data_IF_371776171129
#
_entry.id   IF_371776171129
#
_cell.length_a   1.000
_cell.length_b   1.000
_cell.length_c   1.000
_cell.angle_alpha   90.00
_cell.angle_beta   90.00
_cell.angle_gamma   90.00
#
_symmetry.space_group_name_H-M   'P 1'
#
loop_
_entity.id
_entity.type
_entity.pdbx_description
1 polymer ?
#
# COMPACT_ATOMS: atom_id res chain seq x y z
N UNK A 1 34.59 -34.61 -22.65
CA UNK A 1 33.30 -33.93 -22.52
C UNK A 1 32.25 -33.69 -21.08
N UNK A 2 32.18 -34.89 -20.48
CA UNK A 2 31.20 -34.43 -19.35
C UNK A 2 31.50 -33.03 -18.23
N UNK A 3 32.92 -33.39 -17.86
CA UNK A 3 33.39 -32.19 -17.12
C UNK A 3 33.96 -31.38 -18.06
N UNK A 4 33.71 -30.50 -19.46
CA UNK A 4 33.52 -29.52 -20.20
C UNK A 4 32.08 -28.78 -19.64
N UNK A 5 31.13 -30.03 -20.17
CA UNK A 5 29.79 -29.85 -20.02
C UNK A 5 29.83 -29.49 -18.44
N UNK A 6 29.80 -29.77 -17.65
CA UNK A 6 30.02 -29.39 -15.99
C UNK A 6 30.33 -27.90 -15.58
N UNK A 7 31.82 -27.47 -16.24
CA UNK A 7 32.57 -26.41 -16.12
C UNK A 7 31.54 -25.52 -16.80
N UNK A 8 31.16 -25.70 -17.91
CA UNK A 8 29.65 -24.51 -19.00
C UNK A 8 28.32 -24.55 -17.71
N UNK A 9 27.87 -25.40 -17.63
CA UNK A 9 26.88 -25.51 -16.52
C UNK A 9 27.38 -24.71 -15.01
N UNK A 10 29.05 -25.06 -14.38
CA UNK A 10 28.71 -24.34 -13.34
C UNK A 10 29.07 -22.09 -13.64
N UNK A 11 29.55 -22.10 -14.32
CA UNK A 11 29.61 -21.05 -14.97
C UNK A 11 28.08 -20.07 -15.15
N UNK A 12 27.41 -21.04 -16.34
CA UNK A 12 25.99 -19.97 -16.11
C UNK A 12 25.37 -20.28 -14.91
N UNK A 13 25.43 -21.20 -14.30
CA UNK A 13 24.59 -20.92 -12.87
C UNK A 13 25.69 -20.08 -11.71
N UNK A 14 26.86 -19.77 -11.69
CA UNK A 14 27.39 -18.62 -11.51
C UNK A 14 27.03 -16.99 -11.83
N UNK A 15 26.54 -17.01 -13.29
CA UNK A 15 26.26 -15.24 -14.05
C UNK A 15 25.03 -15.40 -13.38
N UNK A 16 24.18 -16.66 -13.60
CA UNK A 16 22.74 -15.89 -13.12
C UNK A 16 22.68 -15.39 -11.77
N UNK A 17 23.55 -16.26 -10.71
CA UNK A 17 23.53 -16.18 -9.15
C UNK A 17 24.10 -14.38 -8.97
N UNK A 18 25.02 -14.19 -10.13
CA UNK A 18 25.69 -12.93 -9.66
C UNK A 18 24.69 -11.59 -10.71
N UNK A 19 23.96 -12.21 -11.36
CA UNK A 19 22.92 -11.72 -12.06
C UNK A 19 21.59 -11.26 -10.87
N UNK A 20 21.14 -12.28 -10.09
CA UNK A 20 20.39 -11.52 -9.21
C UNK A 20 20.52 -11.21 -7.96
N UNK A 21 21.64 -11.47 -7.72
CA UNK A 21 22.27 -10.47 -6.51
C UNK A 21 22.07 -8.79 -6.60
N UNK A 22 23.03 -8.90 -8.15
CA UNK A 22 22.95 -7.46 -8.34
C UNK A 22 21.50 -6.70 -8.90
N UNK A 23 20.72 -7.58 -9.36
CA UNK A 23 18.83 -6.86 -9.60
C UNK A 23 18.63 -6.95 -8.19
N UNK A 24 19.08 -7.72 -7.01
CA UNK A 24 18.54 -7.53 -5.59
C UNK A 24 18.94 -6.19 -5.01
N UNK A 25 20.57 -6.04 -5.06
CA UNK A 25 21.40 -5.13 -4.60
C UNK A 25 20.47 -3.65 -4.92
N UNK A 26 20.32 -3.58 -6.79
CA UNK A 26 19.88 -2.51 -6.82
C UNK A 26 18.43 -1.84 -6.54
N UNK A 27 17.48 -3.46 -6.77
CA UNK A 27 16.02 -3.15 -5.80
C UNK A 27 15.97 -2.57 -4.45
N UNK A 28 17.40 -3.36 -3.35
CA UNK A 28 17.14 -2.07 -2.26
C UNK A 28 17.83 -1.47 -1.98
N UNK A 29 18.88 -0.63 -2.48
CA UNK A 29 19.53 0.42 -2.97
C UNK A 29 18.68 1.72 -3.63
N UNK A 30 17.20 0.93 -4.42
CA UNK A 30 16.49 2.27 -4.89
C UNK A 30 15.44 2.32 -3.87
N UNK A 31 15.03 1.38 -3.17
CA UNK A 31 13.71 1.33 -1.88
C UNK A 31 14.72 2.00 -0.42
N UNK A 32 15.73 2.16 -0.21
CA UNK A 32 15.81 2.89 0.50
C UNK A 32 16.40 4.04 0.15
N UNK A 33 16.76 4.95 -1.11
CA UNK A 33 16.81 6.39 -1.31
C UNK A 33 15.40 6.61 -1.24
N UNK A 34 14.11 5.69 -1.50
CA UNK A 34 13.22 6.35 -1.58
C UNK A 34 12.54 6.49 -0.04
N UNK A 35 13.13 5.70 0.63
CA UNK A 35 12.33 5.46 2.29
C UNK A 35 13.30 7.25 2.30
N UNK A 36 14.67 7.16 2.24
CA UNK A 36 15.32 8.59 2.51
C UNK A 36 14.75 9.94 2.43
N UNK A 37 14.63 9.48 0.83
CA UNK A 37 13.84 11.02 0.48
C UNK A 37 12.04 11.42 0.93
N UNK A 38 11.68 10.42 1.38
CA UNK A 38 10.59 10.72 2.58
C UNK A 38 10.46 11.23 3.90
N UNK A 39 11.73 10.44 4.73
CA UNK A 39 12.47 11.45 5.36
C UNK A 39 12.92 12.71 5.67
N UNK A 40 13.23 12.73 4.28
CA UNK A 40 14.37 14.49 4.01
C UNK A 40 13.30 15.02 3.99
N UNK A 41 11.75 15.08 3.48
CA UNK A 41 10.66 15.47 3.26
C UNK A 41 10.18 15.58 4.61
N UNK A 42 10.28 15.18 5.71
CA UNK A 42 9.60 15.13 7.27
C UNK A 42 8.52 14.26 7.41
N UNK A 43 8.01 13.29 5.72
CA UNK A 43 7.31 12.50 5.91
C UNK A 43 7.61 11.37 6.68
N UNK A 44 6.38 11.04 7.72
CA UNK A 44 6.83 9.88 8.49
C UNK A 44 6.40 8.52 7.21
N UNK A 45 6.58 7.25 6.95
CA UNK A 45 6.10 6.24 6.27
C UNK A 45 5.14 5.58 7.45
N UNK A 46 3.90 5.60 6.55
CA UNK A 46 2.88 4.40 7.79
C UNK A 46 3.05 3.04 7.26
N UNK A 47 3.14 2.87 5.70
CA UNK A 47 3.41 0.98 5.51
C UNK A 47 3.71 1.62 3.47
N UNK A 48 4.26 0.28 3.74
CA UNK A 48 4.55 -0.27 2.16
C UNK A 48 3.53 -0.99 1.69
N UNK A 49 2.80 0.07 0.92
CA UNK A 49 1.48 -1.21 -0.22
C UNK A 49 2.17 -2.36 -1.15
N UNK A 50 1.42 -3.06 -1.26
CA UNK A 50 2.23 -4.11 -2.56
C UNK A 50 1.47 -3.04 -3.75
N UNK A 51 2.27 -3.11 -5.34
CA UNK A 51 1.70 -2.70 -6.01
C UNK A 51 2.12 -3.17 -7.45
N UNK A 52 1.39 -3.87 -7.90
CA UNK A 52 1.48 -4.62 -9.25
C UNK A 52 2.90 -5.67 -9.00
N UNK A 53 4.30 -4.75 -9.57
CA UNK A 53 5.69 -6.01 -9.64
C UNK A 53 6.41 -4.92 -8.59
N UNK A 54 5.91 -3.71 -7.49
CA UNK A 54 6.53 -2.82 -6.72
C UNK A 54 5.92 -2.66 -5.60
N UNK A 55 6.60 -1.80 -4.41
CA UNK A 55 6.00 -1.56 -3.30
C UNK A 55 5.69 0.54 -3.45
N UNK A 56 4.61 0.63 -3.17
CA UNK A 56 4.22 1.89 -2.66
C UNK A 56 4.25 2.41 -1.62
N UNK A 57 4.51 3.49 -0.89
CA UNK A 57 4.39 4.18 0.32
C UNK A 57 3.44 4.90 0.55
N UNK A 58 2.68 4.62 1.34
CA UNK A 58 2.10 5.13 2.20
C UNK A 58 2.74 5.83 3.29
N UNK A 59 2.76 7.43 2.74
CA UNK A 59 3.42 8.23 4.17
C UNK A 59 2.47 9.24 4.64
N UNK A 60 2.86 10.06 5.55
CA UNK A 60 2.49 11.30 6.25
C UNK A 60 3.45 12.53 6.50
N UNK A 61 2.95 13.71 6.10
CA UNK A 61 3.34 14.52 7.29
C UNK A 61 2.06 15.29 8.05
N UNK A 62 2.34 16.74 8.11
CA UNK A 62 1.46 16.87 9.46
C UNK A 62 -0.13 17.26 8.97
N UNK A 63 -0.32 17.55 7.46
CA UNK A 63 -1.24 18.27 6.88
C UNK A 63 -1.86 17.30 5.97
N UNK A 64 -1.11 16.62 5.56
CA UNK A 64 -1.56 15.35 4.22
C UNK A 64 -1.11 14.16 4.71
N UNK A 65 -1.63 12.70 3.68
CA UNK A 65 -1.34 12.16 3.38
C UNK A 65 -0.57 11.91 2.19
N UNK A 66 -0.06 10.80 1.87
CA UNK A 66 0.65 10.79 0.22
C UNK A 66 0.45 9.14 -0.22
N UNK A 67 0.25 8.64 -1.03
CA UNK A 67 0.15 7.25 -1.65
C UNK A 67 0.47 7.67 -3.16
N UNK A 68 1.90 7.22 -3.67
CA UNK A 68 2.28 7.37 -4.45
C UNK A 68 2.15 8.61 -5.36
N UNK A 69 2.13 9.34 -6.04
CA UNK A 69 1.74 9.87 -6.71
C UNK A 69 0.18 11.12 -6.16
N UNK A 70 -0.65 10.31 -5.20
CA UNK A 70 -1.52 11.23 -5.09
C UNK A 70 -1.32 11.48 -3.65
N UNK A 71 -2.10 12.83 -3.39
CA UNK A 71 -2.13 13.36 -1.89
C UNK A 71 -3.30 13.58 -1.43
N UNK A 72 -3.22 13.40 -0.29
CA UNK A 72 -4.78 13.34 0.58
C UNK A 72 -4.64 14.80 1.52
N UNK A 73 -5.60 15.56 1.56
CA UNK A 73 -5.42 16.47 2.27
C UNK A 73 -6.30 16.27 3.61
N UNK A 74 -5.47 16.18 4.82
CA UNK A 74 -6.42 15.70 6.25
C UNK A 74 -7.88 16.17 6.33
N UNK A 75 -7.92 17.80 6.22
CA UNK A 75 -8.81 18.44 6.52
C UNK A 75 -9.99 18.21 5.72
N UNK A 76 -9.60 17.60 4.27
CA UNK A 76 -10.65 16.91 3.62
C UNK A 76 -11.09 15.52 3.29
N UNK A 77 -10.84 14.68 4.60
CA UNK A 77 -11.38 13.99 4.66
C UNK A 77 -12.26 13.35 5.32
N UNK A 78 -13.14 12.98 5.10
CA UNK A 78 -14.62 13.22 5.58
C UNK A 78 -15.30 11.58 6.07
N UNK A 79 -14.23 10.41 5.41
CA UNK A 79 -14.47 9.15 5.92
C UNK A 79 -13.62 8.44 5.62
N UNK A 80 -13.10 7.31 6.49
CA UNK A 80 -12.30 6.49 6.63
C UNK A 80 -12.93 4.95 6.15
N UNK A 81 -13.07 3.75 5.26
CA UNK A 81 -13.53 2.64 5.74
C UNK A 81 -12.35 1.14 5.20
N UNK A 82 -12.34 0.53 6.26
CA UNK A 82 -11.90 -0.61 5.82
C UNK A 82 -12.63 -1.33 4.72
N UNK A 83 -12.14 -2.23 3.94
CA UNK A 83 -12.73 -3.02 3.09
C UNK A 83 -12.31 -4.20 2.82
N UNK A 84 -13.20 -5.49 3.15
CA UNK A 84 -13.14 -6.26 2.76
C UNK A 84 -13.53 -7.23 1.53
N UNK A 85 -12.89 -7.87 0.35
CA UNK A 85 -13.89 -8.20 -0.88
C UNK A 85 -14.69 -7.06 -1.48
N UNK A 86 -14.29 -5.84 -1.48
CA UNK A 86 -14.69 -4.10 -1.27
C UNK A 86 -15.62 -4.02 -0.61
N UNK A 87 -16.32 -4.70 0.40
CA UNK A 87 -17.11 -4.18 1.18
C UNK A 87 -16.74 -3.95 2.72
N UNK A 88 -17.42 -2.79 2.93
CA UNK A 88 -17.01 -2.07 3.98
C UNK A 88 -17.31 -3.00 5.51
N UNK A 89 -16.31 -3.16 6.26
CA UNK A 89 -16.24 -4.16 7.78
C UNK A 89 -16.07 -3.21 8.49
N UNK A 90 -15.76 -1.88 8.62
CA UNK A 90 -15.37 -0.69 9.47
C UNK A 90 -15.21 0.01 9.37
N UNK A 91 -15.67 1.59 9.94
CA UNK A 91 -15.69 3.15 9.30
C UNK A 91 -15.22 3.98 10.29
N UNK A 92 -14.73 4.89 9.89
CA UNK A 92 -14.04 6.20 11.06
C UNK A 92 -15.03 7.00 10.08
N UNK A 93 -16.20 8.24 10.51
CA UNK A 93 -16.52 9.43 9.91
C UNK A 93 -16.38 10.74 10.62
N UNK A 94 -15.79 11.40 10.06
CA UNK A 94 -15.90 12.99 10.19
C UNK A 94 -16.41 13.69 10.73
N UNK A 95 -16.58 14.31 12.19
CA UNK A 95 -17.50 15.03 12.45
C UNK A 95 -17.90 16.44 11.94
N UNK A 96 -16.66 16.63 11.31
CA UNK A 96 -16.78 18.01 10.63
C UNK A 96 -17.47 17.73 8.84
N UNK A 97 -17.63 16.89 8.52
CA UNK A 97 -18.37 16.60 7.40
C UNK A 97 -19.53 15.73 7.25
N UNK A 98 -21.03 15.59 8.46
CA UNK A 98 -21.53 15.05 8.92
C UNK A 98 -22.36 14.72 7.60
N UNK A 99 -22.60 14.59 6.55
CA UNK A 99 -22.92 14.66 5.06
C UNK A 99 -22.33 13.53 4.66
N UNK A 100 -21.27 13.05 4.98
CA UNK A 100 -20.60 12.10 4.93
C UNK A 100 -20.85 10.72 5.17
N UNK A 101 -21.78 10.66 6.40
CA UNK A 101 -22.03 9.84 7.22
C UNK A 101 -23.67 9.12 6.59
N UNK A 102 -24.16 10.02 5.57
CA UNK A 102 -25.49 9.87 4.76
C UNK A 102 -25.20 8.92 3.61
N UNK A 103 -23.76 9.38 3.27
CA UNK A 103 -22.89 8.57 1.97
C UNK A 103 -23.07 7.43 2.25
N UNK A 104 -23.60 7.10 1.21
CA UNK A 104 -23.99 5.21 0.67
C UNK A 104 -22.29 4.81 0.22
N UNK A 105 -21.96 4.07 1.60
CA UNK A 105 -20.54 3.44 1.90
C UNK A 105 -20.11 3.03 0.61
N UNK A 106 -19.07 3.11 -0.26
CA UNK A 106 -18.22 2.71 -1.37
C UNK A 106 -17.68 1.41 -1.42
N UNK A 107 -18.79 0.93 -2.50
CA UNK A 107 -18.57 -0.35 -2.61
C UNK A 107 -17.65 -0.57 -3.90
N UNK A 108 -16.51 -0.96 -3.74
CA UNK A 108 -15.91 -1.54 -4.79
C UNK A 108 -16.13 -2.63 -5.34
N UNK A 109 -16.22 -2.64 -7.11
CA UNK A 109 -16.62 -4.21 -7.65
C UNK A 109 -15.13 -4.93 -7.44
N UNK A 110 -15.73 -6.77 -6.96
CA UNK A 110 -14.93 -6.95 -6.38
C UNK A 110 -14.24 -7.99 -7.67
N UNK A 111 -12.88 -7.29 -7.78
CA UNK A 111 -12.05 -7.38 -8.81
C UNK A 111 -11.79 -9.05 -8.61
N UNK A 112 -11.62 -9.82 -10.16
CA UNK A 112 -12.08 -11.48 -10.03
C UNK A 112 -10.20 -11.74 -9.97
N UNK A 113 -9.48 -11.41 -9.19
CA UNK A 113 -8.28 -12.56 -8.54
C UNK A 113 -8.78 -13.75 -8.16
N UNK A 114 -8.73 -14.71 -8.80
CA UNK A 114 -8.74 -15.99 -8.64
C UNK A 114 -9.44 -16.86 -7.21
N UNK A 115 -10.83 -16.98 -7.09
CA UNK A 115 -11.35 -17.84 -5.87
C UNK A 115 -10.19 -17.90 -4.74
N UNK A 116 -10.14 -17.62 -3.66
CA UNK A 116 -9.17 -18.21 -2.78
C UNK A 116 -8.87 -17.09 -1.79
N UNK A 117 -8.63 -16.06 -1.75
CA UNK A 117 -8.64 -14.92 -0.99
C UNK A 117 -9.29 -13.93 -0.70
N UNK A 118 -9.22 -13.31 0.50
CA UNK A 118 -10.26 -12.11 1.19
C UNK A 118 -8.67 -10.72 0.54
N UNK A 119 -9.17 -9.47 0.13
CA UNK A 119 -8.77 -8.64 -0.67
C UNK A 119 -8.61 -8.07 0.59
N UNK A 120 -8.30 -7.27 1.38
CA UNK A 120 -8.53 -6.31 1.92
C UNK A 120 -7.54 -4.85 1.71
N UNK A 121 -7.95 -3.53 1.40
CA UNK A 121 -8.03 -2.52 0.75
C UNK A 121 -8.60 -1.03 1.77
N UNK A 122 -8.11 -0.05 2.08
CA UNK A 122 -8.46 0.89 2.99
C UNK A 122 -9.44 2.27 1.85
N UNK A 123 -10.44 2.26 1.99
CA UNK A 123 -10.94 3.59 1.21
C UNK A 123 -11.14 4.34 1.61
N UNK A 124 -10.43 5.66 1.59
CA UNK A 124 -10.19 7.73 1.83
C UNK A 124 -11.12 8.11 1.37
N UNK A 125 -11.93 8.47 1.62
CA UNK A 125 -12.91 9.06 1.37
C UNK A 125 -13.18 10.52 1.44
N UNK A 126 -12.60 11.49 0.71
CA UNK A 126 -12.66 13.17 1.09
C UNK A 126 -13.74 13.78 0.12
N UNK A 127 -14.09 15.01 0.79
CA UNK A 127 -15.01 15.69 0.07
C UNK A 127 -15.41 15.96 -1.32
N UNK A 128 -14.05 15.75 -1.61
CA UNK A 128 -13.87 15.55 -3.65
C UNK A 128 -13.82 14.29 -4.09
N UNK A 129 -13.86 13.61 -3.54
CA UNK A 129 -13.68 11.93 -4.03
C UNK A 129 -12.99 11.02 -3.31
N UNK A 130 -12.84 9.24 -3.79
CA UNK A 130 -12.71 8.69 -2.97
C UNK A 130 -11.10 7.93 -3.23
N UNK A 131 -10.06 7.75 -2.30
CA UNK A 131 -8.87 7.05 -2.56
C UNK A 131 -8.85 5.88 -2.44
N UNK A 132 -8.82 5.05 -2.67
CA UNK A 132 -8.69 3.38 -2.47
C UNK A 132 -7.00 3.22 -2.15
N UNK A 133 -6.43 2.22 -1.49
CA UNK A 133 -5.18 2.12 -0.69
C UNK A 133 -5.59 0.51 -1.12
N UNK A 134 -5.02 -0.06 -2.10
CA UNK A 134 -5.15 -1.51 -2.77
C UNK A 134 -4.25 -2.03 -1.71
N UNK A 135 -4.38 -2.51 -0.40
CA UNK A 135 -3.31 -3.12 0.60
C UNK A 135 -3.27 -4.78 -0.32
N UNK A 136 -4.23 -5.29 -0.87
CA UNK A 136 -3.65 -6.16 -1.79
C UNK A 136 -4.70 -7.42 -1.43
N UNK A 137 -4.35 -8.77 -2.03
CA UNK A 137 -4.88 -10.37 -1.24
C UNK A 137 -3.77 -11.26 -1.04
N UNK A 138 -2.76 -10.16 -0.44
CA UNK A 138 -1.91 -11.31 0.09
C UNK A 138 -1.47 -12.47 0.71
N UNK A 139 -1.15 -13.21 0.66
CA UNK A 139 -1.47 -14.81 1.63
C UNK A 139 -0.87 -14.39 2.72
N UNK A 140 -1.60 -14.79 4.08
CA UNK A 140 -1.25 -14.38 5.44
C UNK A 140 -2.14 -13.09 6.26
N UNK A 141 -1.78 -12.85 7.29
CA UNK A 141 -2.38 -11.77 8.27
C UNK A 141 -1.65 -10.34 7.81
N UNK A 142 -0.87 -10.28 6.77
CA UNK A 142 -0.10 -9.12 6.43
C UNK A 142 -1.26 -8.11 5.42
N UNK A 143 -1.82 -8.85 4.61
CA UNK A 143 -2.65 -7.53 3.95
C UNK A 143 -4.10 -7.16 4.76
N UNK A 144 -3.80 -7.97 5.78
CA UNK A 144 -4.90 -7.20 7.04
C UNK A 144 -4.32 -6.46 7.84
N UNK A 145 -2.69 -6.42 8.21
CA UNK A 145 -1.79 -5.65 9.29
C UNK A 145 -1.26 -4.60 8.28
N UNK A 146 -1.46 -4.23 7.06
CA UNK A 146 -1.23 -3.25 5.96
C UNK A 146 -2.78 -2.01 6.28
N UNK A 147 -3.59 -2.62 5.69
CA UNK A 147 -5.27 -2.57 5.51
C UNK A 147 -4.95 -1.54 6.94
N UNK A 148 -5.07 -2.86 8.28
CA UNK A 148 -5.27 -1.89 9.73
C UNK A 148 -4.13 -0.77 9.97
N UNK A 149 -3.07 -0.66 9.73
CA UNK A 149 -2.28 0.12 9.65
C UNK A 149 -2.52 1.99 9.16
N UNK A 150 -2.59 1.67 8.05
CA UNK A 150 -3.22 2.73 6.77
C UNK A 150 -4.59 3.17 7.67
N UNK A 151 -5.55 2.18 8.14
CA UNK A 151 -6.71 2.51 8.53
C UNK A 151 -6.34 3.67 9.51
N UNK A 152 -5.94 2.60 10.78
CA UNK A 152 -5.43 3.48 12.03
C UNK A 152 -4.90 4.90 11.96
N UNK A 153 -3.76 4.91 11.09
CA UNK A 153 -3.08 6.24 10.52
C UNK A 153 -4.05 7.09 10.19
N UNK A 154 -5.48 6.98 9.49
CA UNK A 154 -6.42 7.90 8.92
C UNK A 154 -7.22 8.00 9.91
N UNK A 155 -7.73 7.10 10.30
CA UNK A 155 -8.68 7.43 11.67
C UNK A 155 -8.33 8.13 12.53
N UNK A 156 -7.00 7.81 13.04
CA UNK A 156 -6.68 9.45 14.08
C UNK A 156 -6.47 10.52 13.25
N UNK A 157 -6.09 10.62 12.33
CA UNK A 157 -6.29 12.10 11.63
C UNK A 157 -7.66 12.74 11.79
N UNK A 158 -8.46 12.17 11.51
CA UNK A 158 -9.90 11.99 11.15
C UNK A 158 -10.97 12.43 12.80
N UNK A 159 -9.95 11.78 13.52
CA UNK A 159 -10.38 11.72 14.79
C UNK A 159 -9.58 12.93 15.83
N UNK A 160 -8.72 13.60 15.70
CA UNK A 160 -7.62 14.37 16.10
C UNK A 160 -8.00 15.82 15.42
N UNK A 161 -8.51 15.81 14.56
CA UNK A 161 -9.24 17.22 13.86
C UNK A 161 -10.30 17.56 13.60
#
# INVERSE_FOLDING_TARGET
>A
MRDLFAALVALALLVAAASLATTLQAYRRRRRRLRDSERALGRTIVAEIPAGDDLVLFSADASRFYYGDRSIDKDLIAAVRVLINGAPIAAAVSTRHPEAVDRRPTSFEDRPEGIARDRWDVAIETVSGTVLVECGAIRERVSQELARTVYEAVKNAVERN
#
